data_IF_543873695283
#
_entry.id   IF_543873695283
#
_cell.length_a   1.000
_cell.length_b   1.000
_cell.length_c   1.000
_cell.angle_alpha   90.00
_cell.angle_beta   90.00
_cell.angle_gamma   90.00
#
_symmetry.space_group_name_H-M   'P 1'
#
loop_
_entity.id
_entity.type
_entity.pdbx_description
1 polymer ?
#
# COMPACT_ATOMS: atom_id res chain seq x y z
N UNK A 1 3.69 -0.92 -11.25
CA UNK A 1 3.25 -1.29 -10.75
C UNK A 1 1.65 0.00 -10.17
N UNK A 2 0.84 -0.82 -10.04
CA UNK A 2 -0.52 -0.15 -10.09
C UNK A 2 -1.06 0.05 -8.45
N UNK A 3 -1.63 1.23 -8.22
CA UNK A 3 -2.14 1.07 -6.64
C UNK A 3 -3.84 2.00 -6.91
N UNK A 4 -4.28 0.83 -6.17
CA UNK A 4 -5.32 1.75 -6.01
C UNK A 4 -6.20 1.36 -4.97
N UNK A 5 -6.21 2.62 -4.28
CA UNK A 5 -7.05 3.04 -3.20
C UNK A 5 -8.38 2.78 -3.47
N UNK A 6 -9.39 2.38 -2.43
CA UNK A 6 -10.81 2.08 -2.11
C UNK A 6 -11.41 2.16 -0.60
N UNK A 7 -12.31 2.86 -0.61
CA UNK A 7 -13.65 2.76 0.78
C UNK A 7 -14.68 1.43 0.67
N UNK A 8 -14.11 0.66 1.34
CA UNK A 8 -14.87 -0.98 1.83
C UNK A 8 -15.74 -0.79 3.06
N UNK A 9 -16.71 -1.13 3.56
CA UNK A 9 -16.81 -1.53 4.74
C UNK A 9 -16.60 -0.56 5.85
N UNK A 10 -16.42 0.86 5.56
CA UNK A 10 -15.77 1.98 6.49
C UNK A 10 -14.08 1.80 6.30
N UNK A 11 -14.06 0.49 5.64
CA UNK A 11 -12.48 0.94 5.63
C UNK A 11 -11.70 1.22 4.36
N UNK A 12 -10.17 1.56 4.63
CA UNK A 12 -9.64 1.96 3.52
C UNK A 12 -8.71 0.43 2.76
N UNK A 13 -9.10 0.14 1.51
CA UNK A 13 -8.05 -0.94 1.29
C UNK A 13 -7.36 -0.14 0.08
N UNK A 14 -6.25 -0.67 0.03
CA UNK A 14 -5.45 -0.88 -1.06
C UNK A 14 -4.91 -1.85 -1.55
N UNK A 15 -5.11 -1.64 -3.13
CA UNK A 15 -4.98 -2.68 -3.96
C UNK A 15 -3.51 -2.34 -4.89
N UNK A 16 -2.70 -3.34 -4.56
CA UNK A 16 -1.48 -3.73 -5.17
C UNK A 16 -1.58 -4.45 -6.19
N UNK A 17 -0.35 -3.89 -7.65
CA UNK A 17 -0.83 -5.10 -8.53
C UNK A 17 0.47 -5.05 -9.46
N UNK A 18 1.47 -6.21 -9.69
CA UNK A 18 2.68 -6.10 -10.17
C UNK A 18 3.76 -6.07 -9.50
N UNK A 19 4.61 -5.30 -9.88
CA UNK A 19 6.00 -5.48 -9.20
C UNK A 19 6.29 -4.09 -8.07
N UNK A 20 6.31 -4.64 -6.82
CA UNK A 20 6.99 -3.38 -5.66
C UNK A 20 8.34 -3.49 -5.88
N UNK A 21 9.05 -2.82 -6.62
CA UNK A 21 10.52 -3.58 -6.45
C UNK A 21 11.17 -1.50 -5.94
N UNK A 22 12.10 -1.33 -5.66
CA UNK A 22 13.09 -0.41 -5.18
C UNK A 22 12.41 0.84 -6.31
N UNK A 23 12.11 1.31 -7.21
CA UNK A 23 11.23 2.38 -8.27
C UNK A 23 10.18 2.61 -7.46
N UNK A 24 9.37 1.74 -7.80
CA UNK A 24 7.84 1.67 -7.51
C UNK A 24 7.81 1.58 -5.71
N UNK A 25 8.63 1.53 -4.91
CA UNK A 25 8.73 1.78 -3.88
C UNK A 25 8.08 3.58 -3.43
N UNK A 26 8.96 4.58 -4.06
CA UNK A 26 9.10 5.71 -3.61
C UNK A 26 7.42 6.44 -4.21
N UNK A 27 7.18 5.41 -5.44
CA UNK A 27 5.66 5.70 -5.71
C UNK A 27 4.67 5.62 -4.92
N UNK A 28 5.13 4.17 -4.13
CA UNK A 28 3.76 3.56 -3.38
C UNK A 28 3.69 4.18 -2.23
N UNK A 29 4.74 5.27 -1.76
CA UNK A 29 5.26 5.70 -0.27
C UNK A 29 4.26 6.84 -0.29
N UNK A 30 4.18 7.91 -1.47
CA UNK A 30 3.80 9.10 -1.91
C UNK A 30 2.19 8.46 -2.07
N UNK A 31 1.87 7.49 -2.64
CA UNK A 31 0.00 6.63 -2.99
C UNK A 31 -0.16 6.87 -1.49
N UNK A 32 0.38 5.98 -0.51
CA UNK A 32 -0.64 5.86 0.71
C UNK A 32 -0.09 6.45 1.43
N UNK A 33 0.50 7.76 1.50
CA UNK A 33 0.34 8.95 2.70
C UNK A 33 -0.49 9.40 3.29
N UNK A 34 -1.70 9.77 2.17
CA UNK A 34 -2.87 10.57 2.20
C UNK A 34 -3.69 9.47 3.20
N UNK A 35 -3.75 7.84 2.62
CA UNK A 35 -4.31 7.18 3.44
C UNK A 35 -3.97 6.98 5.13
N UNK A 36 -2.53 6.96 5.31
CA UNK A 36 -2.14 7.11 6.73
C UNK A 36 -2.27 8.26 7.32
N UNK A 37 -2.36 9.57 6.84
CA UNK A 37 -2.77 10.69 7.61
C UNK A 37 -3.97 10.87 7.90
N UNK A 38 -5.16 10.21 7.26
CA UNK A 38 -6.25 10.20 6.95
C UNK A 38 -6.92 9.01 7.89
N UNK A 39 -6.36 8.21 8.47
CA UNK A 39 -6.94 7.32 9.14
C UNK A 39 -7.79 7.56 10.39
N UNK A 40 -9.34 6.64 9.89
CA UNK A 40 -10.24 7.15 10.96
C UNK A 40 -10.83 5.41 10.77
N UNK A 41 -10.30 4.31 10.11
CA UNK A 41 -10.57 3.45 10.57
C UNK A 41 -9.44 2.42 9.91
N UNK A 42 -9.85 0.64 9.92
CA UNK A 42 -8.50 0.20 9.59
C UNK A 42 -8.07 0.11 8.11
N UNK A 43 -6.93 -0.24 7.84
CA UNK A 43 -6.17 0.08 6.53
C UNK A 43 -6.00 -1.28 6.23
N UNK A 44 -6.54 -1.87 5.25
CA UNK A 44 -6.68 -3.13 4.61
C UNK A 44 -5.31 -3.59 3.43
N UNK A 45 -4.48 -4.19 3.34
CA UNK A 45 -3.40 -4.38 2.27
C UNK A 45 -3.74 -5.20 1.83
N UNK A 46 -3.84 -5.24 0.52
CA UNK A 46 -4.71 -6.62 -0.58
C UNK A 46 -3.86 -6.58 -2.05
N UNK A 47 -2.73 -7.84 -1.68
CA UNK A 47 -1.68 -8.08 -1.81
C UNK A 47 -1.79 -9.14 -3.09
N UNK A 48 -3.31 -9.42 -3.30
CA UNK A 48 -3.29 -10.87 -3.97
C UNK A 48 -2.72 -10.83 -5.71
N UNK A 49 -2.28 -9.47 -6.59
CA UNK A 49 -2.13 -9.50 -7.72
C UNK A 49 -0.71 -8.75 -7.70
N UNK A 50 -0.13 -8.95 -6.24
CA UNK A 50 1.40 -8.46 -6.21
C UNK A 50 2.26 -9.67 -6.48
N UNK A 51 3.26 -9.39 -7.26
CA UNK A 51 4.28 -10.11 -8.26
C UNK A 51 5.25 -10.95 -7.17
N UNK A 52 5.68 -9.15 -6.79
CA UNK A 52 7.34 -9.33 -5.88
C UNK A 52 7.41 -7.52 -5.23
N UNK A 53 7.92 -7.95 -4.37
CA UNK A 53 8.22 -7.50 -2.89
C UNK A 53 9.56 -7.15 -2.85
N UNK A 54 9.90 -6.08 -3.18
CA UNK A 54 11.59 -5.76 -2.09
C UNK A 54 11.79 -5.43 -1.15
N UNK A 55 12.93 -5.18 -0.43
CA UNK A 55 13.22 -4.93 0.36
C UNK A 55 12.43 -3.71 0.94
N UNK A 56 12.50 -2.62 0.18
CA UNK A 56 12.80 -1.06 0.38
C UNK A 56 11.15 -1.30 0.38
N UNK A 57 9.99 -2.06 -0.55
CA UNK A 57 8.56 -2.29 -0.82
C UNK A 57 8.38 -2.90 0.89
N UNK A 58 8.71 -3.72 1.11
CA UNK A 58 8.57 -4.21 2.49
C UNK A 58 8.60 -3.44 3.55
N UNK A 59 9.67 -2.61 3.73
CA UNK A 59 9.56 -1.09 4.99
C UNK A 59 8.58 -0.27 5.03
N UNK A 60 7.82 -0.10 3.71
CA UNK A 60 7.06 0.78 3.68
C UNK A 60 5.47 0.37 4.29
N UNK A 61 5.29 -1.15 4.02
CA UNK A 61 4.45 -2.05 4.75
C UNK A 61 4.43 -2.64 6.27
N UNK A 62 5.54 -2.45 6.87
CA UNK A 62 5.85 -2.39 7.95
C UNK A 62 5.42 -0.92 8.69
N UNK A 63 5.83 0.04 7.81
CA UNK A 63 5.47 1.05 8.37
C UNK A 63 4.41 1.32 8.65
N UNK A 64 3.13 1.06 7.48
CA UNK A 64 1.47 0.92 7.88
C UNK A 64 1.51 0.17 8.59
N UNK A 65 1.60 -1.30 8.95
CA UNK A 65 1.04 -2.26 10.11
C UNK A 65 1.59 -1.66 11.34
N UNK A 66 2.29 -0.63 11.98
CA UNK A 66 2.49 -0.31 13.46
C UNK A 66 1.28 -0.48 13.96
#
# INVERSE_FOLDING_TARGET
>A
MKTTIKEENNNQVVYFEGRLDTSASSQVQVDVQPVMDNVKSDIILDCNKLEYISSSGLRIFLGILK
#
